data_IF_436588965878
#
_entry.id   IF_436588965878
#
_cell.length_a   1.000
_cell.length_b   1.000
_cell.length_c   1.000
_cell.angle_alpha   90.00
_cell.angle_beta   90.00
_cell.angle_gamma   90.00
#
_symmetry.space_group_name_H-M   'P 1'
#
loop_
_entity.id
_entity.type
_entity.pdbx_description
1 polymer ?
#
# COMPACT_ATOMS: atom_id res chain seq x y z
N UNK A 1 37.93 -7.22 -9.82
CA UNK A 1 37.16 -7.27 -8.92
C UNK A 1 35.65 -6.67 -9.57
N UNK A 2 34.91 -6.80 -9.89
CA UNK A 2 33.83 -6.12 -10.06
C UNK A 2 32.39 -6.68 -9.64
N UNK A 3 31.86 -5.76 -9.03
CA UNK A 3 30.37 -6.48 -9.14
C UNK A 3 29.57 -7.20 -7.43
N UNK A 4 30.27 -6.91 -6.81
CA UNK A 4 29.46 -6.59 -5.63
C UNK A 4 27.81 -5.82 -6.25
N UNK A 5 27.24 -6.68 -7.13
CA UNK A 5 25.95 -6.07 -7.39
C UNK A 5 25.16 -5.37 -6.11
N UNK A 6 24.60 -4.18 -6.31
CA UNK A 6 24.15 -3.70 -5.26
C UNK A 6 22.26 -4.53 -5.99
N UNK A 7 22.29 -5.62 -4.93
CA UNK A 7 20.98 -5.80 -5.01
C UNK A 7 19.88 -4.95 -4.17
N UNK A 8 19.12 -4.05 -4.61
CA UNK A 8 18.25 -3.06 -4.01
C UNK A 8 18.04 -3.47 -2.86
N UNK A 9 18.26 -2.82 -1.50
CA UNK A 9 17.78 -3.39 -0.40
C UNK A 9 16.16 -3.38 -0.34
N UNK A 10 15.64 -4.40 -0.22
CA UNK A 10 14.10 -3.90 -0.20
C UNK A 10 13.66 -2.96 1.51
N UNK A 11 12.90 -2.15 1.03
CA UNK A 11 12.61 -1.58 1.64
C UNK A 11 11.25 -2.27 2.91
N UNK A 12 10.49 -3.18 2.32
CA UNK A 12 10.18 -3.84 3.39
C UNK A 12 10.04 -5.52 3.28
N UNK A 13 11.06 -5.98 3.53
CA UNK A 13 11.40 -7.74 3.00
C UNK A 13 10.56 -8.68 3.84
N UNK A 14 9.43 -7.93 4.82
CA UNK A 14 8.63 -8.78 5.25
C UNK A 14 6.87 -8.87 4.38
N UNK A 15 7.02 -7.81 3.20
CA UNK A 15 6.24 -7.01 2.71
C UNK A 15 5.57 -8.07 1.23
N UNK A 16 4.73 -9.08 1.39
CA UNK A 16 4.23 -9.66 0.29
C UNK A 16 3.18 -8.82 -0.75
N UNK A 17 2.71 -9.32 -2.26
CA UNK A 17 2.12 -8.28 -3.00
C UNK A 17 0.49 -8.36 -2.71
N UNK A 18 0.35 -9.76 -2.06
CA UNK A 18 -0.61 -10.37 -1.43
C UNK A 18 -1.17 -9.06 -0.29
N UNK A 19 -0.27 -8.82 0.40
CA UNK A 19 -0.47 -8.30 2.07
C UNK A 19 -0.55 -6.78 1.95
N UNK A 20 0.38 -6.07 0.46
CA UNK A 20 0.48 -5.13 0.18
C UNK A 20 -1.48 -4.92 -0.21
N UNK A 21 -1.79 -5.77 -1.08
CA UNK A 21 -3.18 -5.24 -1.56
C UNK A 21 -3.93 -5.46 -1.09
N UNK A 22 -3.72 -6.17 -0.04
CA UNK A 22 -5.30 -6.39 0.86
C UNK A 22 -4.83 -5.01 2.43
N UNK A 23 -3.57 -4.29 2.30
CA UNK A 23 -3.38 -3.22 3.44
C UNK A 23 -3.72 -1.75 2.29
N UNK A 24 -3.78 -2.17 1.28
CA UNK A 24 -3.79 -1.06 0.37
C UNK A 24 -5.60 -0.48 -0.05
N UNK A 25 -6.40 -1.44 0.11
CA UNK A 25 -7.67 -2.18 -0.07
C UNK A 25 -8.25 -1.66 1.04
N UNK A 26 -7.89 -2.19 2.23
CA UNK A 26 -7.65 -1.95 3.37
C UNK A 26 -8.17 -0.14 3.66
N UNK A 27 -6.80 0.36 3.63
CA UNK A 27 -6.39 1.74 3.72
C UNK A 27 -7.59 2.72 3.01
N UNK A 28 -7.32 2.04 1.18
CA UNK A 28 -8.43 3.12 0.58
C UNK A 28 -9.79 3.13 0.93
N UNK A 29 -10.58 2.01 1.68
CA UNK A 29 -11.86 2.29 1.69
C UNK A 29 -12.05 2.94 3.31
N UNK A 30 -10.82 2.78 4.07
CA UNK A 30 -11.20 3.83 5.69
C UNK A 30 -11.23 4.93 5.15
N UNK A 31 -10.22 5.33 4.27
CA UNK A 31 -9.84 6.77 3.33
C UNK A 31 -10.79 7.47 2.84
N UNK A 32 -11.75 6.65 2.14
CA UNK A 32 -12.88 6.70 1.25
C UNK A 32 -13.86 7.07 2.36
N UNK A 33 -14.26 6.66 3.36
CA UNK A 33 -15.18 6.62 4.48
C UNK A 33 -14.74 7.93 4.88
N UNK A 34 -13.74 7.98 5.35
CA UNK A 34 -13.16 9.62 6.18
C UNK A 34 -13.61 10.67 5.04
N UNK A 35 -12.87 10.18 4.04
CA UNK A 35 -13.03 11.78 2.76
C UNK A 35 -14.93 11.83 2.71
N UNK A 36 -15.96 10.64 2.62
CA UNK A 36 -17.45 11.24 2.64
C UNK A 36 -18.08 11.79 3.55
N UNK A 37 -17.32 11.77 4.75
CA UNK A 37 -17.84 12.02 5.92
C UNK A 37 -17.30 13.28 6.50
N UNK A 38 -16.24 14.08 5.76
CA UNK A 38 -15.71 15.40 5.73
C UNK A 38 -15.94 16.27 4.86
N UNK A 39 -16.49 15.15 3.84
CA UNK A 39 -16.94 16.25 2.11
C UNK A 39 -18.50 16.71 2.61
N UNK A 40 -19.60 15.56 3.34
CA UNK A 40 -20.81 15.53 3.48
C UNK A 40 -20.79 16.92 4.61
N UNK A 41 -19.96 16.93 5.32
CA UNK A 41 -19.80 18.04 6.67
C UNK A 41 -19.73 19.18 5.87
N UNK A 42 -19.09 19.45 4.91
CA UNK A 42 -18.14 20.78 4.62
C UNK A 42 -19.63 21.22 3.72
N UNK A 43 -20.71 20.12 2.63
CA UNK A 43 -21.63 20.68 2.54
C UNK A 43 -22.78 21.28 2.92
N UNK A 44 -23.31 20.05 4.07
CA UNK A 44 -24.19 20.46 4.74
C UNK A 44 -23.91 21.93 5.94
N UNK A 45 -22.52 22.29 5.56
CA UNK A 45 -21.93 23.49 6.49
C UNK A 45 -22.23 23.74 7.63
N UNK A 46 -22.13 22.80 8.75
CA UNK A 46 -22.29 22.46 10.22
C UNK A 46 -21.21 22.74 10.98
N UNK A 47 -21.18 23.06 12.11
CA UNK A 47 -20.42 23.83 12.51
C UNK A 47 -19.23 22.04 12.98
N UNK A 48 -17.94 22.60 13.31
CA UNK A 48 -17.13 20.89 13.28
C UNK A 48 -16.99 21.26 14.82
N UNK A 49 -17.13 20.00 15.35
CA UNK A 49 -16.76 19.68 16.68
C UNK A 49 -15.49 19.00 16.63
N UNK A 50 -14.54 18.73 17.87
CA UNK A 50 -13.34 18.11 18.05
C UNK A 50 -13.30 16.56 17.35
N UNK A 51 -14.12 15.75 17.09
CA UNK A 51 -14.39 14.34 16.63
C UNK A 51 -14.33 14.61 15.28
N UNK A 52 -15.12 15.64 14.39
CA UNK A 52 -14.51 16.02 13.10
C UNK A 52 -13.43 16.40 12.69
N UNK A 53 -13.24 17.09 13.71
CA UNK A 53 -11.15 17.59 13.48
C UNK A 53 -10.28 16.41 13.65
N UNK A 54 -10.90 14.97 14.38
CA UNK A 54 -10.02 13.92 14.15
C UNK A 54 -10.67 13.08 13.23
N UNK A 55 -11.61 13.20 12.29
CA UNK A 55 -11.97 12.48 11.33
C UNK A 55 -10.81 13.20 10.15
N UNK A 56 -10.96 14.46 9.86
CA UNK A 56 -10.00 15.05 9.36
C UNK A 56 -8.62 14.71 9.30
N UNK A 57 -7.88 14.93 10.55
CA UNK A 57 -6.57 14.28 11.31
C UNK A 57 -6.27 12.46 10.13
N UNK A 58 -7.57 11.97 10.26
CA UNK A 58 -7.60 10.63 9.98
C UNK A 58 -7.45 10.23 8.56
N UNK A 59 -8.24 11.46 8.04
CA UNK A 59 -8.15 11.58 6.68
C UNK A 59 -6.79 12.06 5.97
N UNK A 60 -5.85 12.79 6.23
CA UNK A 60 -4.77 13.02 6.04
C UNK A 60 -3.72 12.05 6.37
N UNK A 61 -4.07 11.54 7.46
CA UNK A 61 -3.29 10.45 7.58
C UNK A 61 -3.46 9.10 7.02
N UNK A 62 -5.08 8.75 6.15
CA UNK A 62 -4.65 7.92 5.52
C UNK A 62 -4.42 8.02 4.38
N UNK A 63 -3.95 9.15 3.59
CA UNK A 63 -4.00 10.04 2.42
C UNK A 63 -2.21 9.75 2.44
N UNK A 64 -2.08 10.32 3.20
CA UNK A 64 0.03 10.20 3.68
C UNK A 64 0.02 8.49 3.07
N UNK A 65 -0.45 7.74 4.09
CA UNK A 65 -0.13 6.35 4.43
C UNK A 65 -0.49 5.69 2.71
N UNK A 66 -1.57 6.11 2.08
CA UNK A 66 -1.50 5.53 0.62
C UNK A 66 -0.64 5.67 -0.49
N UNK A 67 0.05 7.54 0.20
CA UNK A 67 1.16 7.81 -0.68
C UNK A 67 2.35 7.07 -0.45
N UNK A 68 2.70 6.38 0.98
CA UNK A 68 3.47 6.05 1.22
C UNK A 68 3.30 4.24 0.78
N UNK A 69 2.40 3.86 0.57
CA UNK A 69 2.06 2.34 0.29
C UNK A 69 2.16 2.57 -1.37
N UNK A 70 2.00 3.62 -2.16
CA UNK A 70 2.27 3.50 -3.44
C UNK A 70 3.61 3.84 -3.82
N UNK A 71 4.59 4.82 -3.08
CA UNK A 71 5.94 4.86 -2.90
C UNK A 71 6.93 3.16 -2.84
N UNK A 72 6.25 2.79 -2.04
CA UNK A 72 6.44 1.27 -1.45
C UNK A 72 6.22 0.22 -3.00
N UNK A 73 4.91 0.39 -3.79
CA UNK A 73 4.58 0.18 -5.04
C UNK A 73 5.56 0.08 -6.06
N UNK A 74 6.16 1.58 -5.85
CA UNK A 74 7.26 1.95 -7.12
C UNK A 74 8.32 1.30 -7.25
N UNK A 75 8.86 1.31 -5.37
CA UNK A 75 9.91 0.63 -5.54
C UNK A 75 10.44 -1.06 -5.24
N UNK A 76 9.41 -1.76 -4.72
CA UNK A 76 9.59 -2.97 -4.52
C UNK A 76 9.23 -3.89 -5.44
N UNK A 77 8.26 -2.99 -6.03
CA UNK A 77 7.19 -4.00 -7.35
C UNK A 77 8.31 -4.61 -8.19
N UNK A 78 9.78 -4.23 -8.63
CA UNK A 78 9.80 -5.41 -9.04
C UNK A 78 10.22 -6.41 -8.43
N UNK A 79 10.90 -6.21 -7.36
CA UNK A 79 11.33 -7.34 -6.82
C UNK A 79 10.12 -8.37 -5.97
N UNK A 80 8.45 -7.99 -6.59
CA UNK A 80 7.43 -9.07 -6.39
C UNK A 80 7.16 -9.55 -7.48
N UNK A 81 7.88 -9.43 -9.02
CA UNK A 81 7.39 -9.75 -10.09
C UNK A 81 8.79 -11.25 -10.27
N UNK A 82 9.69 -10.64 -9.68
CA UNK A 82 11.33 -11.71 -9.47
C UNK A 82 10.48 -12.99 -8.93
N UNK A 83 9.74 -12.74 -7.87
CA UNK A 83 9.87 -13.53 -6.77
C UNK A 83 8.59 -14.74 -7.56
N UNK A 84 7.80 -13.79 -8.08
CA UNK A 84 6.51 -14.83 -9.13
C UNK A 84 6.79 -15.38 -9.68
N UNK A 85 8.01 -14.75 -10.66
CA UNK A 85 8.70 -15.44 -12.29
C UNK A 85 9.33 -16.86 -11.25
N UNK A 86 10.41 -16.71 -9.88
CA UNK A 86 10.95 -18.00 -9.55
C UNK A 86 9.48 -19.12 -9.26
N UNK A 87 8.90 -18.64 -8.44
CA UNK A 87 7.51 -19.52 -8.32
C UNK A 87 6.99 -19.68 -9.27
N UNK A 88 6.97 -19.63 -10.41
CA UNK A 88 6.47 -20.09 -11.50
C UNK A 88 7.36 -20.77 -12.17
N UNK A 89 8.59 -20.84 -12.18
CA UNK A 89 9.91 -21.96 -12.67
C UNK A 89 9.68 -22.83 -11.86
N UNK A 90 9.51 -22.56 -10.38
CA UNK A 90 9.82 -24.15 -9.58
C UNK A 90 8.33 -24.49 -9.96
N UNK A 91 7.29 -24.00 -9.96
CA UNK A 91 5.67 -25.04 -10.31
C UNK A 91 6.22 -26.01 -11.50
N UNK A 92 6.51 -25.12 -12.43
CA UNK A 92 6.93 -25.82 -13.67
C UNK A 92 7.66 -27.06 -13.99
N UNK A 93 8.55 -26.27 -13.67
CA UNK A 93 9.79 -27.94 -12.85
C UNK A 93 9.05 -29.03 -11.90
N UNK A 94 8.52 -28.17 -11.05
CA UNK A 94 7.65 -29.03 -9.94
C UNK A 94 6.58 -30.75 -10.57
N UNK A 95 6.04 -29.67 -11.41
CA UNK A 95 4.73 -30.48 -12.52
C UNK A 95 5.36 -31.39 -13.73
N UNK A 96 6.87 -31.30 -13.58
CA UNK A 96 7.56 -32.20 -14.92
C UNK A 96 8.01 -33.68 -13.94
N UNK A 97 7.90 -33.66 -12.90
CA UNK A 97 8.24 -34.67 -12.16
C UNK A 97 7.05 -35.68 -11.68
#
# INVERSE_FOLDING_TARGET
MSEAEEHPKRLQPKMTRGGFRVQFVLWSIWTALQFVIVVRKLVLGTAWDLGEYLFLAGLILGVAFLGFLLYVRHHDGHFWEDEEAKRADWDRRGRAL
#
